data_IF_383116988582
#
_entry.id   IF_383116988582
#
_cell.length_a   1.000
_cell.length_b   1.000
_cell.length_c   1.000
_cell.angle_alpha   90.00
_cell.angle_beta   90.00
_cell.angle_gamma   90.00
#
_symmetry.space_group_name_H-M   'P 1'
#
loop_
_entity.id
_entity.type
_entity.pdbx_description
1 polymer ?
#
# COMPACT_ATOMS: atom_id res chain seq x y z
N UNK A 1 -19.79 7.49 11.19
CA UNK A 1 -19.07 7.00 10.31
C UNK A 1 -18.58 5.87 10.75
N UNK A 2 -18.64 4.78 10.50
CA UNK A 2 -17.85 4.01 10.12
C UNK A 2 -17.03 3.33 9.31
N UNK A 3 -15.46 3.98 9.61
CA UNK A 3 -14.65 3.81 8.47
C UNK A 3 -14.64 2.48 7.82
N UNK A 4 -13.82 2.56 6.61
CA UNK A 4 -13.75 1.45 5.71
C UNK A 4 -12.67 0.79 6.11
N UNK A 5 -12.67 -0.86 6.53
CA UNK A 5 -11.41 -1.12 6.36
C UNK A 5 -10.51 -1.37 5.09
N UNK A 6 -9.45 -1.67 4.97
CA UNK A 6 -8.41 -1.79 3.93
C UNK A 6 -7.32 -0.44 3.58
N UNK A 7 -6.66 -0.61 2.27
CA UNK A 7 -5.64 0.72 1.67
C UNK A 7 -6.24 2.05 1.60
N UNK A 8 -5.80 3.07 2.24
CA UNK A 8 -6.42 4.42 2.36
C UNK A 8 -5.16 5.09 1.97
N UNK A 9 -5.20 6.41 1.02
CA UNK A 9 -4.11 7.30 0.82
C UNK A 9 -4.52 8.04 2.06
N UNK A 10 -3.84 8.69 3.43
CA UNK A 10 -3.88 9.40 4.26
C UNK A 10 -2.80 10.18 4.54
N UNK A 11 -2.99 11.28 5.32
CA UNK A 11 -2.03 12.40 6.41
C UNK A 11 -2.11 12.07 7.28
N UNK A 12 -1.03 11.81 8.22
CA UNK A 12 -0.61 11.61 9.57
C UNK A 12 -0.75 13.09 10.20
N UNK A 13 -1.56 13.23 11.18
CA UNK A 13 -1.80 14.96 11.88
C UNK A 13 -0.79 15.03 13.18
N UNK A 14 -0.08 14.03 13.03
CA UNK A 14 0.78 13.87 13.65
C UNK A 14 2.10 14.76 13.88
N UNK A 15 2.18 16.30 14.57
CA UNK A 15 3.34 17.36 14.56
C UNK A 15 4.84 16.60 14.31
N UNK A 16 5.26 15.78 14.43
CA UNK A 16 6.74 15.24 14.19
C UNK A 16 6.59 14.64 12.89
N UNK A 17 5.57 13.78 11.91
CA UNK A 17 5.48 13.74 11.01
C UNK A 17 5.36 14.85 9.94
N UNK A 18 5.86 14.36 8.63
CA UNK A 18 6.40 15.73 7.30
C UNK A 18 4.95 15.78 7.11
N UNK A 19 3.94 15.47 7.57
CA UNK A 19 2.75 15.98 6.72
C UNK A 19 2.11 15.35 5.26
N UNK A 20 2.98 14.82 4.85
CA UNK A 20 3.31 14.61 3.57
C UNK A 20 2.10 13.23 3.16
N UNK A 21 1.14 13.09 2.71
CA UNK A 21 0.13 11.89 2.41
C UNK A 21 0.94 10.38 2.24
N UNK A 22 0.54 9.40 2.87
CA UNK A 22 0.80 8.25 2.29
C UNK A 22 0.19 6.70 2.51
N UNK A 23 0.22 5.56 2.11
CA UNK A 23 -0.65 4.93 1.94
C UNK A 23 -0.48 4.36 3.21
N UNK A 24 -1.64 3.92 3.88
CA UNK A 24 -1.49 3.16 5.09
C UNK A 24 -2.77 2.05 5.27
N UNK A 25 -2.73 1.19 6.21
CA UNK A 25 -3.93 0.12 6.11
C UNK A 25 -4.69 0.42 7.54
N UNK A 26 -6.00 -0.05 7.10
CA UNK A 26 -6.95 0.13 8.66
C UNK A 26 -7.56 -0.73 8.28
N UNK A 27 -7.55 -1.02 10.38
CA UNK A 27 -8.55 -2.12 10.50
C UNK A 27 -9.44 -1.56 12.06
N UNK A 28 -10.54 -1.61 11.32
CA UNK A 28 -11.71 -0.86 12.62
C UNK A 28 -11.36 0.43 12.89
N UNK A 29 -10.41 0.51 14.39
CA UNK A 29 -9.92 1.50 14.81
C UNK A 29 -8.41 2.07 14.45
N UNK A 30 -8.01 1.19 14.25
CA UNK A 30 -6.39 0.97 14.18
C UNK A 30 -5.66 1.31 12.77
N UNK A 31 -4.93 1.89 12.69
CA UNK A 31 -3.95 2.47 11.63
C UNK A 31 -2.42 2.06 11.32
N UNK A 32 -2.55 0.99 10.64
CA UNK A 32 -1.02 0.45 9.93
C UNK A 32 -0.06 1.07 8.86
N UNK A 33 1.12 1.86 9.32
CA UNK A 33 1.53 2.42 8.09
C UNK A 33 2.89 1.51 7.60
N UNK A 34 2.76 1.14 6.80
CA UNK A 34 3.54 0.34 5.71
C UNK A 34 5.51 0.46 6.34
N UNK A 35 5.98 1.60 6.52
CA UNK A 35 6.88 2.15 7.54
C UNK A 35 7.35 1.57 8.69
N UNK A 36 6.34 1.20 9.45
CA UNK A 36 6.02 1.20 11.10
C UNK A 36 5.62 -0.07 11.44
N UNK A 37 6.34 -0.31 12.75
CA UNK A 37 5.92 -1.85 13.24
C UNK A 37 4.88 -1.98 14.20
N UNK A 38 4.46 -0.28 14.30
CA UNK A 38 3.47 -0.26 15.37
C UNK A 38 1.90 0.11 14.49
N UNK A 39 0.87 -0.05 15.59
CA UNK A 39 -0.34 0.24 14.83
C UNK A 39 -0.53 2.37 15.69
N UNK A 40 -1.63 2.74 14.86
CA UNK A 40 -1.85 3.73 15.32
C UNK A 40 -3.02 4.03 15.40
N UNK A 41 -4.18 5.05 16.08
CA UNK A 41 -5.59 5.31 16.15
C UNK A 41 -6.05 5.55 14.80
N UNK A 42 -7.04 5.71 14.10
CA UNK A 42 -7.42 5.91 12.91
C UNK A 42 -7.82 8.06 13.50
N UNK A 43 -8.00 7.95 14.62
CA UNK A 43 -8.11 9.90 14.51
C UNK A 43 -7.44 10.50 14.40
N UNK A 44 -5.71 9.83 14.38
CA UNK A 44 -4.50 10.40 14.41
C UNK A 44 -4.22 10.18 12.38
N UNK A 45 -5.22 10.54 12.21
CA UNK A 45 -4.99 10.63 10.08
C UNK A 45 -6.05 11.27 9.67
N UNK A 46 -5.89 12.05 8.68
CA UNK A 46 -6.48 12.44 7.77
C UNK A 46 -6.88 11.96 6.19
N UNK A 47 -7.91 10.89 6.58
CA UNK A 47 -8.29 9.88 5.08
C UNK A 47 -8.50 10.61 4.16
N UNK A 48 -7.96 10.58 3.30
CA UNK A 48 -7.59 11.40 1.66
C UNK A 48 -9.04 10.50 0.59
N UNK A 49 -8.68 9.24 0.74
CA UNK A 49 -9.03 8.43 -0.24
C UNK A 49 -9.03 6.85 0.10
N UNK A 50 -9.77 6.12 -0.29
CA UNK A 50 -9.96 4.77 -0.19
C UNK A 50 -9.50 4.31 -1.25
N UNK A 51 -8.34 3.41 -1.33
CA UNK A 51 -7.64 2.76 -2.33
C UNK A 51 -8.67 1.36 -2.60
N UNK A 52 -9.47 1.03 -3.54
CA UNK A 52 -9.79 -0.48 -4.11
C UNK A 52 -9.15 -1.06 -4.65
N UNK A 53 -8.63 -1.94 -3.96
CA UNK A 53 -7.83 -3.20 -3.75
C UNK A 53 -8.71 -3.82 -4.36
N UNK A 54 -10.08 -4.00 -4.87
CA UNK A 54 -10.57 -5.27 -5.60
C UNK A 54 -10.57 -4.72 -7.27
N UNK A 55 -10.53 -3.47 -7.59
CA UNK A 55 -10.06 -3.31 -8.83
C UNK A 55 -8.19 -2.92 -8.99
N UNK A 56 -7.21 -3.55 -8.14
CA UNK A 56 -5.89 -3.74 -8.18
C UNK A 56 -5.90 -4.58 -9.91
N UNK A 57 -4.69 -4.12 -10.61
CA UNK A 57 -4.54 -4.73 -11.92
C UNK A 57 -4.79 -6.05 -12.42
N UNK A 58 -6.76 -6.03 -12.53
CA UNK A 58 -7.69 -7.18 -12.66
C UNK A 58 -7.50 -7.81 -14.26
N UNK A 59 -5.74 -8.01 -14.55
CA UNK A 59 -5.53 -9.65 -15.18
C UNK A 59 -6.17 -10.48 -14.24
N UNK A 60 -7.84 -10.58 -14.33
CA UNK A 60 -8.17 -11.67 -13.03
C UNK A 60 -7.78 -12.94 -13.06
N UNK A 61 -8.21 -13.76 -12.06
CA UNK A 61 -7.45 -14.83 -11.92
C UNK A 61 -6.71 -15.83 -12.56
N UNK A 62 -5.70 -15.31 -11.84
CA UNK A 62 -4.60 -16.12 -11.85
C UNK A 62 -4.83 -17.29 -11.29
N UNK A 63 -4.88 -18.46 -11.78
CA UNK A 63 -4.46 -19.68 -10.97
C UNK A 63 -3.08 -19.83 -10.05
N UNK A 64 -2.80 -20.27 -8.99
CA UNK A 64 -1.21 -20.20 -8.46
C UNK A 64 -0.18 -20.70 -9.62
N UNK A 65 -0.89 -21.77 -10.76
CA UNK A 65 0.43 -21.86 -11.84
C UNK A 65 0.52 -20.46 -12.58
N UNK A 66 -0.36 -19.95 -12.42
CA UNK A 66 -0.05 -18.73 -13.46
C UNK A 66 0.41 -17.56 -12.56
N UNK A 67 0.63 -17.79 -11.09
CA UNK A 67 1.83 -16.67 -10.12
C UNK A 67 3.53 -17.05 -10.96
N UNK A 68 3.16 -19.05 -11.11
CA UNK A 68 4.43 -19.08 -10.59
C UNK A 68 4.78 -19.07 -12.36
N UNK A 69 4.39 -18.51 -13.72
CA UNK A 69 4.85 -17.66 -14.50
C UNK A 69 5.65 -16.45 -14.73
N UNK A 70 6.93 -16.80 -15.21
CA UNK A 70 7.71 -16.02 -15.18
C UNK A 70 7.58 -14.81 -16.13
N UNK A 71 6.62 -14.69 -16.69
CA UNK A 71 5.80 -13.67 -17.38
C UNK A 71 4.97 -12.53 -17.25
N UNK A 72 4.46 -12.98 -15.65
CA UNK A 72 3.77 -12.19 -15.26
C UNK A 72 4.27 -11.18 -14.38
N UNK A 73 5.82 -11.56 -13.62
CA UNK A 73 6.27 -10.60 -12.89
C UNK A 73 6.91 -9.49 -13.63
N UNK A 74 7.17 -8.45 -12.92
CA UNK A 74 7.84 -7.18 -13.85
C UNK A 74 9.66 -7.71 -13.32
N UNK A 75 10.03 -7.53 -14.25
CA UNK A 75 12.32 -8.02 -13.92
C UNK A 75 12.38 -6.88 -12.70
N UNK A 76 12.83 -7.75 -11.48
CA UNK A 76 13.27 -7.03 -10.17
C UNK A 76 14.20 -5.74 -10.13
N UNK A 77 15.01 -5.87 -11.66
CA UNK A 77 16.19 -5.00 -11.96
C UNK A 77 15.36 -3.36 -12.54
N UNK A 78 14.15 -3.99 -12.97
CA UNK A 78 13.18 -3.06 -13.13
C UNK A 78 12.09 -2.25 -12.27
N UNK A 79 12.51 -2.83 -11.21
CA UNK A 79 12.14 -2.17 -10.08
C UNK A 79 12.70 -0.84 -9.54
N UNK A 80 11.99 -0.11 -9.26
CA UNK A 80 12.22 1.68 -8.31
C UNK A 80 11.36 1.78 -7.40
N UNK A 81 11.99 2.68 -6.54
CA UNK A 81 11.16 3.51 -5.51
C UNK A 81 10.12 3.83 -5.79
N UNK A 82 8.86 3.78 -4.78
CA UNK A 82 7.63 4.19 -4.28
C UNK A 82 6.87 3.35 -4.13
N UNK A 83 5.47 3.07 -4.41
CA UNK A 83 4.36 1.96 -4.41
C UNK A 83 4.35 1.30 -5.18
N UNK A 84 4.00 -0.01 -4.85
CA UNK A 84 3.97 -1.04 -5.84
C UNK A 84 3.17 -1.49 -5.50
N UNK A 85 1.79 -2.81 -6.32
CA UNK A 85 1.18 -3.61 -6.29
C UNK A 85 2.33 -4.94 -6.64
N UNK A 86 2.04 -5.54 -5.41
CA UNK A 86 3.10 -7.10 -5.37
C UNK A 86 1.91 -8.33 -4.86
N UNK A 87 2.53 -9.19 -4.52
CA UNK A 87 2.33 -10.64 -4.35
C UNK A 87 3.59 -11.41 -3.91
N UNK A 88 3.34 -11.50 -2.23
CA UNK A 88 3.93 -12.28 -1.27
C UNK A 88 4.44 -13.62 -1.34
N UNK A 89 5.18 -14.28 -1.64
CA UNK A 89 5.47 -15.55 -1.58
C UNK A 89 5.33 -16.33 -0.61
N UNK A 90 5.01 -16.08 0.31
CA UNK A 90 5.23 -16.54 1.94
C UNK A 90 3.17 -17.14 1.76
N UNK A 91 2.31 -15.64 1.47
CA UNK A 91 0.91 -15.79 1.59
C UNK A 91 0.23 -16.07 0.32
N UNK A 92 0.99 -15.98 -0.36
CA UNK A 92 0.71 -15.85 -1.80
C UNK A 92 -0.62 -14.39 -2.01
N UNK A 93 -0.73 -14.03 -0.85
CA UNK A 93 -1.63 -12.68 -1.23
C UNK A 93 -1.36 -11.28 -1.68
N UNK A 94 -1.58 -10.42 -2.55
CA UNK A 94 -1.49 -9.67 -3.03
C UNK A 94 -1.98 -8.35 -2.06
N UNK A 95 -0.84 -7.86 -2.10
CA UNK A 95 -0.96 -6.49 -1.47
C UNK A 95 0.19 -5.38 -1.92
N UNK A 96 -0.08 -4.01 -1.34
CA UNK A 96 0.65 -2.97 -1.29
C UNK A 96 1.84 -2.93 -0.69
N UNK A 97 2.90 -2.42 -1.53
CA UNK A 97 4.48 -2.31 -0.39
C UNK A 97 4.94 -0.81 -1.19
N UNK A 98 5.75 -0.34 -0.35
CA UNK A 98 6.79 0.57 -0.19
C UNK A 98 8.06 0.51 -0.15
N UNK A 99 8.52 0.75 -1.98
CA UNK A 99 10.34 0.41 -2.00
C UNK A 99 11.06 1.38 -1.45
N UNK A 100 11.72 1.64 -0.77
CA UNK A 100 13.19 2.39 -0.44
C UNK A 100 14.11 2.25 -1.02
N UNK A 101 14.57 2.98 -0.96
CA UNK A 101 16.77 2.59 -1.86
C UNK A 101 17.10 1.25 -1.15
N UNK A 102 16.89 0.66 -0.03
CA UNK A 102 17.68 -0.48 0.48
C UNK A 102 16.72 -1.60 1.24
N UNK A 103 15.29 -1.10 1.03
CA UNK A 103 14.18 -2.09 1.55
C UNK A 103 12.50 -1.97 1.39
N UNK A 104 12.11 -2.70 1.46
CA UNK A 104 11.03 -2.98 0.73
C UNK A 104 10.06 -3.45 2.09
N UNK A 105 9.02 -2.21 2.29
CA UNK A 105 7.99 -2.09 3.18
C UNK A 105 6.65 -2.63 3.12
N UNK A 106 5.83 -3.47 3.84
CA UNK A 106 5.00 -4.00 4.13
C UNK A 106 3.99 -3.87 5.17
N UNK A 107 2.47 -3.92 5.27
CA UNK A 107 1.99 -3.92 6.09
C UNK A 107 2.45 -5.20 7.42
N UNK A 108 2.79 -4.73 8.40
CA UNK A 108 3.17 -5.03 9.61
C UNK A 108 4.64 -5.91 9.52
N UNK A 109 5.31 -6.05 8.37
CA UNK A 109 6.49 -6.41 8.05
C UNK A 109 7.90 -5.54 7.54
N UNK A 110 8.90 -5.74 7.75
CA UNK A 110 10.04 -5.06 7.04
C UNK A 110 10.60 -6.86 5.96
N UNK A 111 10.93 -6.60 5.04
CA UNK A 111 11.02 -7.67 4.23
C UNK A 111 11.87 -7.59 3.24
N UNK A 112 12.14 -9.09 2.52
CA UNK A 112 13.27 -8.36 1.43
C UNK A 112 12.70 -8.27 0.13
N UNK A 113 13.22 -7.87 -0.83
CA UNK A 113 12.75 -7.84 -1.86
C UNK A 113 12.67 -9.56 -3.31
N UNK A 114 13.50 -9.81 -2.14
CA UNK A 114 13.07 -11.83 -3.18
C UNK A 114 11.83 -11.84 -2.74
N UNK A 115 11.47 -11.59 -1.70
CA UNK A 115 10.08 -12.17 -1.00
C UNK A 115 8.85 -11.54 -1.84
N UNK A 116 8.88 -10.73 -3.02
CA UNK A 116 8.11 -10.54 -3.62
C UNK A 116 7.64 -10.46 -4.96
N UNK A 117 6.79 -10.23 -5.60
CA UNK A 117 6.59 -10.87 -7.36
C UNK A 117 5.55 -9.18 -7.39
N UNK A 118 7.03 -8.54 -8.12
CA UNK A 118 6.33 -7.33 -8.43
C UNK A 118 5.19 -7.23 -9.61
N UNK A 119 4.04 -6.59 -9.37
CA UNK A 119 3.55 -6.97 -10.74
C UNK A 119 3.31 -5.09 -11.19
N UNK A 120 2.96 -3.76 -10.68
CA UNK A 120 3.03 -2.62 -11.55
C UNK A 120 3.52 -1.41 -10.55
N UNK A 121 3.59 -0.82 -10.66
CA UNK A 121 3.79 0.96 -9.91
C UNK A 121 2.42 1.34 -9.70
N UNK A 122 2.07 1.79 -8.73
CA UNK A 122 1.27 2.67 -8.04
C UNK A 122 2.09 4.40 -8.39
N UNK A 123 0.55 5.07 -9.07
CA UNK A 123 0.98 6.31 -9.37
C UNK A 123 0.20 7.15 -8.61
N UNK A 124 0.50 7.74 -7.44
CA UNK A 124 0.17 8.27 -6.60
C UNK A 124 0.09 9.84 -7.00
N UNK A 125 0.97 10.67 -8.22
CA UNK A 125 0.98 11.47 -8.24
C UNK A 125 -0.10 12.74 -8.91
N UNK A 126 -1.45 12.36 -8.69
CA UNK A 126 -2.59 12.78 -9.05
C UNK A 126 -3.66 12.72 -8.16
N UNK A 127 -3.14 12.14 -6.72
CA UNK A 127 -3.92 11.85 -5.70
C UNK A 127 -4.01 12.76 -4.74
N UNK A 128 -5.10 12.96 -4.11
CA UNK A 128 -5.63 14.19 -3.18
C UNK A 128 -4.30 14.09 -2.28
N UNK A 129 -3.61 15.74 -2.10
CA UNK A 129 -2.79 16.02 -0.80
C UNK A 129 -3.01 16.53 0.30
N UNK A 130 -4.76 16.61 0.32
CA UNK A 130 -5.33 17.81 0.83
C UNK A 130 -6.64 17.10 1.55
N UNK A 131 -7.29 17.10 2.63
CA UNK A 131 -8.61 16.99 2.94
C UNK A 131 -9.35 17.78 2.18
N UNK A 132 -10.60 16.96 1.39
CA UNK A 132 -11.30 18.10 0.64
C UNK A 132 -12.43 17.66 1.61
N UNK A 133 -12.51 18.74 2.58
CA UNK A 133 -13.65 19.09 3.50
C UNK A 133 -15.45 20.00 2.06
N UNK A 134 -15.96 19.31 1.79
CA UNK A 134 -17.07 20.15 1.24
C UNK A 134 -17.73 20.99 2.23
N UNK A 135 -17.50 21.85 1.96
CA UNK A 135 -18.12 23.23 2.82
C UNK A 135 -19.65 22.66 2.83
N UNK A 136 -20.36 22.35 3.91
CA UNK A 136 -22.23 22.64 3.61
C UNK A 136 -22.46 23.85 3.68
#
# INVERSE_FOLDING_TARGET
>A
MRTQDGYWWAISIHPDDSGEPEIVYVHGNEVTRLTDDWPYHVGEFDLLQHIDTKAWPQKGKLTYEQLLDENYAVNPATVHEGYWWAINYEDMEPTIVLIGKDAVYRVDAEVRLDEFEFLMPIDTSGWPKEATYLDN
#
